data_IF_914027517141
#
_entry.id   IF_914027517141
#
_cell.length_a   1.000
_cell.length_b   1.000
_cell.length_c   1.000
_cell.angle_alpha   90.00
_cell.angle_beta   90.00
_cell.angle_gamma   90.00
#
_symmetry.space_group_name_H-M   'P 1'
#
loop_
_entity.id
_entity.type
_entity.pdbx_description
1 polymer ?
#
# COMPACT_ATOMS: atom_id res chain seq x y z
N UNK A 1 17.46 7.12 29.57
CA UNK A 1 17.54 8.50 28.47
C UNK A 1 17.79 7.81 26.93
N UNK A 2 16.32 8.35 26.42
CA UNK A 2 15.79 8.11 25.01
C UNK A 2 16.55 8.56 24.15
N UNK A 3 17.09 7.84 23.20
CA UNK A 3 18.03 8.37 22.10
C UNK A 3 17.74 9.14 21.74
N UNK A 4 16.15 9.80 20.98
CA UNK A 4 16.06 11.39 20.61
C UNK A 4 17.17 12.66 21.67
N UNK A 5 17.00 12.42 22.62
CA UNK A 5 17.83 13.19 23.05
C UNK A 5 19.20 13.50 23.07
N UNK A 6 19.79 12.20 21.79
CA UNK A 6 21.50 12.56 21.65
C UNK A 6 21.49 13.92 20.46
N UNK A 7 20.47 13.12 19.86
CA UNK A 7 20.34 13.82 18.16
C UNK A 7 19.60 14.87 18.18
N UNK A 8 18.87 15.31 19.50
CA UNK A 8 18.25 16.92 19.58
C UNK A 8 20.03 17.73 20.38
N UNK A 9 20.84 17.15 20.97
CA UNK A 9 21.93 17.75 21.26
C UNK A 9 23.01 18.00 20.66
N UNK A 10 22.90 17.57 19.44
CA UNK A 10 24.27 17.90 18.49
C UNK A 10 24.03 18.65 17.54
N UNK A 11 22.87 19.59 17.24
CA UNK A 11 22.68 20.16 15.96
C UNK A 11 21.74 19.97 14.97
N UNK A 12 20.84 19.21 14.72
CA UNK A 12 20.06 18.90 13.93
C UNK A 12 18.58 18.95 14.53
N UNK A 13 18.37 20.11 15.53
CA UNK A 13 17.02 19.94 16.42
C UNK A 13 16.38 21.31 16.31
N UNK A 14 16.00 21.39 15.27
CA UNK A 14 14.78 22.69 14.92
C UNK A 14 13.85 21.77 14.11
N UNK A 15 14.29 21.18 12.53
CA UNK A 15 13.34 21.18 11.43
C UNK A 15 12.66 19.55 12.32
N UNK A 16 13.51 18.44 12.69
CA UNK A 16 12.92 17.65 13.41
C UNK A 16 11.92 18.04 14.42
N UNK A 17 12.16 18.97 15.51
CA UNK A 17 11.54 19.20 16.23
C UNK A 17 9.75 19.42 15.62
N UNK A 18 10.02 20.31 14.93
CA UNK A 18 9.16 21.41 13.93
C UNK A 18 8.58 20.20 13.46
N UNK A 19 8.37 19.23 12.75
CA UNK A 19 7.76 18.00 11.97
C UNK A 19 7.53 17.30 12.99
N UNK A 20 7.51 16.74 14.36
CA UNK A 20 7.14 16.09 14.80
C UNK A 20 6.23 16.86 15.63
N UNK A 21 6.59 17.84 16.21
CA UNK A 21 5.18 18.52 16.91
C UNK A 21 4.26 19.19 15.85
N UNK A 22 4.50 18.90 14.51
CA UNK A 22 3.38 19.57 13.61
C UNK A 22 2.90 18.17 13.44
N UNK A 23 3.13 17.20 13.43
CA UNK A 23 2.37 15.41 13.23
C UNK A 23 1.31 15.24 14.18
N UNK A 24 1.92 15.69 15.98
CA UNK A 24 0.81 15.94 16.72
C UNK A 24 -0.01 16.61 16.96
N UNK A 25 -0.16 18.01 16.22
CA UNK A 25 -1.09 18.69 15.86
C UNK A 25 -2.54 18.50 15.36
N UNK A 26 -3.43 18.02 15.16
CA UNK A 26 -4.58 17.66 14.74
C UNK A 26 -5.37 18.20 13.66
N UNK A 27 -5.17 19.59 14.12
CA UNK A 27 -5.96 20.88 12.91
C UNK A 27 -5.10 21.18 12.11
N UNK A 28 -4.18 21.07 12.13
CA UNK A 28 -2.84 21.88 10.69
C UNK A 28 -1.76 20.81 10.62
N UNK A 29 -1.58 19.90 10.88
CA UNK A 29 -0.65 19.00 11.12
C UNK A 29 -0.03 19.07 10.13
N UNK A 30 -0.70 18.79 8.44
CA UNK A 30 -0.33 18.25 6.80
C UNK A 30 0.58 19.70 6.81
N UNK A 31 -0.37 21.22 6.66
CA UNK A 31 0.45 21.80 6.24
C UNK A 31 1.72 22.39 7.10
N UNK A 32 1.56 22.19 8.14
CA UNK A 32 3.26 22.56 9.03
C UNK A 32 3.88 21.42 8.78
N UNK A 33 3.66 20.14 8.77
CA UNK A 33 4.43 19.07 8.42
C UNK A 33 5.69 19.54 6.89
N UNK A 34 4.11 19.79 5.74
CA UNK A 34 4.61 19.96 4.65
C UNK A 34 5.62 21.59 4.85
N UNK A 35 5.74 22.37 5.65
CA UNK A 35 6.35 23.56 5.50
C UNK A 35 7.61 23.33 6.12
N UNK A 36 7.52 22.28 7.32
CA UNK A 36 8.75 22.07 8.01
C UNK A 36 9.93 21.40 6.87
N UNK A 37 9.00 20.25 6.26
CA UNK A 37 9.92 18.77 4.88
C UNK A 37 10.70 20.78 4.13
N UNK A 38 9.73 21.15 3.45
CA UNK A 38 9.98 22.17 2.53
C UNK A 38 11.42 23.47 3.12
N UNK A 39 11.52 23.36 4.37
CA UNK A 39 12.68 24.13 5.17
C UNK A 39 13.89 24.03 4.94
N UNK A 40 13.79 22.18 5.24
CA UNK A 40 14.71 21.27 5.37
C UNK A 40 14.65 19.75 5.21
N UNK A 41 14.36 19.21 3.60
CA UNK A 41 14.14 17.98 3.40
C UNK A 41 15.37 17.14 3.54
N UNK A 42 16.62 17.26 3.77
CA UNK A 42 17.35 16.79 4.25
C UNK A 42 17.50 15.81 5.90
N UNK A 43 16.95 16.60 6.56
CA UNK A 43 16.80 16.56 8.07
C UNK A 43 15.03 15.93 8.51
N UNK A 44 14.68 15.73 7.27
CA UNK A 44 13.00 15.27 7.14
C UNK A 44 13.63 13.67 6.62
N UNK A 45 14.03 13.69 5.93
CA UNK A 45 14.71 12.30 5.33
C UNK A 45 15.25 11.76 6.18
N UNK A 46 16.48 12.42 6.66
CA UNK A 46 17.29 11.46 8.07
C UNK A 46 16.14 11.27 9.08
N UNK A 47 15.02 11.58 9.49
CA UNK A 47 14.06 11.39 10.74
C UNK A 47 13.52 9.91 10.63
N UNK A 48 12.95 9.99 9.12
CA UNK A 48 12.39 9.11 8.13
C UNK A 48 13.09 8.00 8.47
N UNK A 49 14.11 7.95 8.33
CA UNK A 49 15.32 7.17 8.04
C UNK A 49 15.69 6.20 9.56
N UNK A 50 14.92 6.83 11.07
CA UNK A 50 15.41 6.41 12.10
C UNK A 50 14.22 5.10 12.14
N UNK A 51 14.34 4.28 13.21
CA UNK A 51 13.07 3.23 12.98
C UNK A 51 12.00 3.75 13.92
N UNK A 52 11.16 3.75 13.64
CA UNK A 52 9.64 4.28 14.21
C UNK A 52 9.55 4.45 15.72
N UNK A 53 10.51 4.09 16.71
CA UNK A 53 10.65 4.10 18.01
C UNK A 53 11.45 5.40 18.57
N UNK A 54 12.56 5.72 17.22
CA UNK A 54 13.87 6.78 17.55
C UNK A 54 13.12 7.96 16.17
N UNK A 55 11.68 7.60 15.50
CA UNK A 55 11.40 8.65 14.40
C UNK A 55 10.82 9.49 15.32
N UNK A 56 9.77 9.06 16.38
CA UNK A 56 8.88 9.64 16.80
C UNK A 56 6.91 9.42 16.31
N UNK A 57 7.81 8.72 14.88
CA UNK A 57 6.52 8.44 14.04
C UNK A 57 6.51 7.44 13.61
N UNK A 58 4.95 7.01 13.46
CA UNK A 58 3.98 5.78 13.26
C UNK A 58 4.75 5.51 11.36
N UNK A 59 4.19 4.37 10.81
CA UNK A 59 5.35 4.16 9.24
C UNK A 59 3.95 5.06 8.64
N UNK A 60 2.96 5.15 8.77
CA UNK A 60 1.92 6.28 8.22
C UNK A 60 2.50 7.99 8.56
N UNK A 61 3.04 7.88 9.70
CA UNK A 61 4.03 9.50 9.80
C UNK A 61 4.85 9.43 8.87
N UNK A 62 5.47 8.56 8.99
CA UNK A 62 7.11 8.37 7.89
C UNK A 62 6.61 8.86 6.70
N UNK A 63 5.52 7.73 6.16
CA UNK A 63 5.39 8.06 4.68
C UNK A 63 4.62 8.98 3.94
N UNK A 64 3.41 9.67 5.08
CA UNK A 64 3.35 11.13 4.99
C UNK A 64 4.65 12.17 4.56
N UNK A 65 5.41 12.18 5.48
CA UNK A 65 6.77 12.99 5.49
C UNK A 65 7.80 12.31 4.21
N UNK A 66 7.43 11.29 3.80
CA UNK A 66 7.85 10.58 2.62
C UNK A 66 7.48 11.64 1.40
N UNK A 67 6.38 11.68 1.25
CA UNK A 67 5.51 12.20 0.17
C UNK A 67 5.34 13.29 -0.11
N UNK A 68 5.78 14.36 1.25
CA UNK A 68 6.17 15.79 1.00
C UNK A 68 7.65 15.80 0.98
N UNK A 69 8.83 15.13 1.26
CA UNK A 69 10.33 15.23 0.47
C UNK A 69 10.34 14.77 -1.02
N UNK A 70 9.18 13.69 -1.55
CA UNK A 70 9.32 13.29 -2.69
C UNK A 70 9.16 14.73 -3.79
N UNK A 71 7.64 15.23 -3.04
CA UNK A 71 7.36 16.82 -4.15
C UNK A 71 8.52 17.80 -3.67
N UNK A 72 9.54 17.41 -2.61
CA UNK A 72 10.84 18.88 -3.30
C UNK A 72 11.73 18.27 -3.89
N UNK A 73 11.58 17.02 -4.57
CA UNK A 73 12.68 16.33 -5.59
C UNK A 73 11.50 16.47 -7.13
N UNK A 74 11.78 17.13 -8.08
CA UNK A 74 10.97 16.97 -9.14
C UNK A 74 11.78 16.06 -10.68
N UNK A 75 12.44 15.34 -10.00
CA UNK A 75 13.69 14.50 -10.82
C UNK A 75 13.33 12.74 -10.26
N UNK A 76 12.73 12.29 -10.73
CA UNK A 76 12.51 10.66 -9.91
C UNK A 76 13.44 10.12 -9.82
N UNK A 77 14.51 10.20 -10.67
CA UNK A 77 15.61 9.52 -10.65
C UNK A 77 16.39 9.81 -9.34
N UNK A 78 16.60 11.04 -9.53
CA UNK A 78 17.18 11.51 -7.84
C UNK A 78 16.84 11.53 -6.99
N UNK A 79 15.25 11.62 -6.79
CA UNK A 79 14.63 11.39 -5.52
C UNK A 79 14.73 9.89 -5.02
N UNK A 80 14.27 8.57 -6.27
CA UNK A 80 14.81 7.86 -5.98
C UNK A 80 16.28 6.99 -5.28
N UNK A 81 17.07 7.61 -5.43
CA UNK A 81 18.65 7.59 -5.16
C UNK A 81 18.61 8.04 -3.86
N UNK A 82 18.00 9.40 -3.50
CA UNK A 82 18.44 10.23 -2.35
C UNK A 82 17.67 8.82 -1.11
N UNK A 83 16.27 8.68 -1.56
CA UNK A 83 15.44 7.56 -0.48
C UNK A 83 16.02 6.51 -0.39
N UNK A 84 17.14 5.61 -1.55
CA UNK A 84 17.67 4.27 -1.51
C UNK A 84 18.65 5.06 -0.28
N UNK A 85 19.28 5.97 -0.62
CA UNK A 85 20.95 5.92 0.15
C UNK A 85 20.31 6.28 2.09
N UNK A 86 19.27 6.96 1.90
CA UNK A 86 18.93 7.08 3.07
C UNK A 86 18.22 6.20 3.69
N UNK A 87 16.95 5.56 3.45
CA UNK A 87 16.31 4.53 3.93
C UNK A 87 16.47 2.96 3.85
N UNK A 88 16.59 1.99 4.44
CA UNK A 88 17.06 0.86 4.33
C UNK A 88 15.49 0.41 3.84
N UNK A 89 16.26 -0.84 2.68
CA UNK A 89 15.22 -1.16 2.23
C UNK A 89 13.69 -1.96 3.06
N UNK A 90 14.26 -2.74 4.80
CA UNK A 90 12.87 -3.37 5.26
C UNK A 90 12.32 -1.98 5.91
N UNK A 91 12.49 -0.79 6.25
CA UNK A 91 12.34 0.40 6.36
C UNK A 91 11.16 0.97 5.11
N UNK A 92 11.92 0.89 3.84
CA UNK A 92 11.01 1.50 2.45
C UNK A 92 9.46 0.71 2.39
N UNK A 93 9.86 -0.29 2.77
CA UNK A 93 8.71 -1.86 2.51
C UNK A 93 7.82 -1.26 3.36
N UNK A 94 8.09 -0.89 4.42
CA UNK A 94 7.46 -0.82 5.90
C UNK A 94 6.29 0.26 5.75
N UNK A 95 6.99 1.56 5.38
CA UNK A 95 6.76 2.88 5.38
C UNK A 95 5.55 2.92 4.08
N UNK A 96 5.84 2.00 3.31
CA UNK A 96 4.98 1.80 1.51
C UNK A 96 3.47 1.32 2.01
N UNK A 97 4.02 -0.10 2.88
CA UNK A 97 2.81 -1.20 3.34
C UNK A 97 2.26 -0.65 4.65
N UNK A 98 2.31 0.51 5.32
CA UNK A 98 1.43 1.32 5.63
C UNK A 98 0.55 2.23 5.70
N UNK A 99 0.97 2.78 4.19
CA UNK A 99 -0.26 3.48 3.63
C UNK A 99 -0.96 2.82 2.30
N UNK A 100 -0.89 1.66 2.36
CA UNK A 100 -1.52 0.39 1.57
C UNK A 100 -2.02 1.27 0.17
N UNK A 101 -3.07 1.15 -0.65
CA UNK A 101 -3.20 1.59 -1.49
C UNK A 101 -4.00 3.18 -1.69
N UNK A 102 -3.29 3.85 -0.55
CA UNK A 102 -3.20 4.91 -0.74
C UNK A 102 -2.52 6.09 -1.82
N UNK A 103 -2.49 7.33 -2.20
CA UNK A 103 -1.74 7.83 -3.37
C UNK A 103 -0.19 7.65 -2.38
N UNK A 104 0.89 7.47 -2.94
CA UNK A 104 2.11 7.75 -2.05
C UNK A 104 2.90 7.82 -3.26
N UNK A 105 3.69 8.87 -3.49
CA UNK A 105 4.60 9.58 -4.65
C UNK A 105 5.52 8.59 -4.52
N UNK A 106 6.17 8.02 -3.55
CA UNK A 106 7.52 7.35 -2.62
C UNK A 106 7.21 6.06 -4.00
N UNK A 107 5.84 5.36 -4.19
CA UNK A 107 5.11 4.66 -5.00
C UNK A 107 5.31 4.58 -6.46
N UNK A 108 5.54 5.69 -6.96
CA UNK A 108 5.80 6.26 -8.14
C UNK A 108 7.35 5.85 -9.06
N UNK A 109 8.21 6.32 -7.58
CA UNK A 109 9.59 6.39 -7.82
C UNK A 109 10.75 5.44 -7.39
N UNK A 110 10.09 4.78 -6.11
CA UNK A 110 10.88 3.61 -6.00
C UNK A 110 10.64 2.42 -7.22
N UNK A 111 11.91 1.31 -6.80
CA UNK A 111 11.79 0.15 -7.36
C UNK A 111 10.75 -0.44 -7.30
N UNK A 112 10.43 -1.68 -8.32
CA UNK A 112 9.49 -2.76 -8.18
C UNK A 112 9.62 -3.65 -7.55
N UNK A 113 10.98 -3.44 -7.13
CA UNK A 113 10.99 -4.82 -6.06
C UNK A 113 10.18 -4.04 -4.74
N UNK A 114 10.62 -2.89 -4.28
CA UNK A 114 10.19 -2.53 -3.53
C UNK A 114 8.82 -2.17 -2.93
N UNK A 115 8.13 -2.00 -4.29
CA UNK A 115 6.68 -1.72 -4.03
C UNK A 115 5.96 -3.33 -4.24
N UNK A 116 6.47 -4.25 -4.97
CA UNK A 116 6.12 -6.18 -4.63
C UNK A 116 6.09 -6.25 -3.33
N UNK A 117 7.26 -6.14 -2.72
CA UNK A 117 7.60 -6.76 -1.14
C UNK A 117 6.55 -5.63 0.02
N UNK A 118 6.53 -4.53 -0.40
CA UNK A 118 5.56 -3.55 0.06
C UNK A 118 3.96 -4.07 0.31
N UNK A 119 3.45 -4.22 -0.84
CA UNK A 119 1.77 -5.34 -1.56
C UNK A 119 2.24 -6.32 -1.04
N UNK A 120 3.36 -7.21 -1.01
CA UNK A 120 3.13 -8.77 0.24
C UNK A 120 3.39 -8.34 1.40
N UNK A 121 3.98 -7.28 2.08
CA UNK A 121 3.99 -7.20 3.80
C UNK A 121 2.40 -6.95 3.99
N UNK A 122 1.71 -5.66 3.09
CA UNK A 122 0.28 -5.35 3.84
C UNK A 122 -0.71 -6.65 3.68
N UNK A 123 -0.12 -7.47 2.34
CA UNK A 123 -1.18 -8.95 2.41
C UNK A 123 -0.56 -9.80 3.82
N UNK A 124 0.25 -9.97 4.42
CA UNK A 124 0.79 -11.08 5.29
C UNK A 124 -0.07 -9.84 6.91
N UNK A 125 0.52 -8.36 7.10
CA UNK A 125 -0.19 -7.65 7.71
C UNK A 125 -1.63 -7.73 8.19
N UNK A 126 -2.49 -7.52 7.23
CA UNK A 126 -3.55 -7.93 6.94
C UNK A 126 -4.17 -9.69 7.85
N UNK A 127 -3.58 -10.54 7.20
CA UNK A 127 -3.60 -12.11 7.82
C UNK A 127 -3.28 -11.37 9.06
N UNK A 128 -2.15 -11.27 9.47
CA UNK A 128 -1.88 -11.64 11.25
C UNK A 128 -2.84 -10.81 12.05
N UNK A 129 -3.28 -9.62 11.55
CA UNK A 129 -4.61 -8.83 12.21
C UNK A 129 -5.76 -9.67 12.63
N UNK A 130 -6.00 -10.49 11.56
CA UNK A 130 -7.24 -11.42 11.40
C UNK A 130 -7.39 -12.89 12.00
N UNK A 131 -5.82 -13.08 12.33
CA UNK A 131 -5.29 -14.49 12.88
C UNK A 131 -5.46 -15.56 11.98
N UNK A 132 -5.46 -15.14 10.78
CA UNK A 132 -5.73 -16.27 9.47
C UNK A 132 -4.89 -17.65 9.87
N UNK A 133 -5.62 -18.38 8.97
CA UNK A 133 -4.66 -19.72 9.37
C UNK A 133 -4.35 -20.55 8.50
N UNK A 134 -3.24 -21.27 7.88
CA UNK A 134 -3.11 -22.01 6.22
C UNK A 134 -3.96 -22.81 5.95
N UNK A 135 -5.30 -23.05 6.68
CA UNK A 135 -7.02 -23.76 6.22
C UNK A 135 -7.72 -22.33 5.61
N UNK A 136 -7.02 -21.09 5.86
CA UNK A 136 -7.62 -19.86 5.31
C UNK A 136 -7.34 -19.59 4.00
N UNK A 137 -6.92 -20.88 3.03
CA UNK A 137 -6.21 -20.84 1.67
C UNK A 137 -6.91 -19.60 0.86
N UNK A 138 -7.91 -19.94 0.35
CA UNK A 138 -8.97 -19.21 -0.55
C UNK A 138 -9.11 -18.29 0.13
N UNK A 139 -9.59 -17.91 1.38
CA UNK A 139 -9.86 -16.64 1.70
C UNK A 139 -8.33 -15.52 1.71
N UNK A 140 -7.51 -16.19 2.03
CA UNK A 140 -5.65 -15.64 1.59
C UNK A 140 -5.49 -15.43 0.98
N UNK A 141 -5.75 -15.96 -0.69
CA UNK A 141 -5.71 -15.87 -1.61
C UNK A 141 -6.83 -14.47 -2.33
N UNK A 142 -8.17 -14.52 -2.24
CA UNK A 142 -8.85 -13.57 -2.12
C UNK A 142 -8.48 -12.27 -1.54
N UNK A 143 -7.98 -11.89 -0.42
CA UNK A 143 -6.97 -10.90 0.39
C UNK A 143 -6.12 -10.49 -0.50
N UNK A 144 -5.38 -11.24 -0.87
CA UNK A 144 -4.19 -10.59 -2.19
C UNK A 144 -4.69 -10.63 -3.52
N UNK A 145 -5.39 -11.02 -4.20
CA UNK A 145 -6.48 -10.53 -5.03
C UNK A 145 -6.77 -8.89 -5.11
N UNK A 146 -7.73 -8.89 -4.17
CA UNK A 146 -7.88 -7.17 -3.17
C UNK A 146 -6.92 -6.36 -3.28
N UNK A 147 -6.54 -6.20 -2.34
CA UNK A 147 -4.92 -5.56 -2.54
C UNK A 147 -4.39 -5.38 -3.88
N UNK A 148 -3.62 -6.63 -4.31
CA UNK A 148 -2.92 -6.74 -5.53
C UNK A 148 -3.41 -5.25 -6.79
N UNK A 149 -4.96 -5.96 -6.46
CA UNK A 149 -6.19 -4.95 -7.62
C UNK A 149 -5.84 -3.18 -7.26
N UNK A 150 -5.97 -3.10 -5.85
CA UNK A 150 -5.51 -1.95 -5.40
C UNK A 150 -4.74 -1.35 -5.92
N UNK A 151 -3.64 -1.85 -5.47
CA UNK A 151 -1.97 -1.54 -5.94
C UNK A 151 -1.71 -1.35 -7.59
N UNK A 152 -2.39 -2.22 -8.04
CA UNK A 152 -2.26 -1.68 -9.50
C UNK A 152 -3.21 -0.93 -10.12
N UNK A 153 -4.08 -0.59 -9.49
CA UNK A 153 -4.88 1.01 -9.72
C UNK A 153 -3.81 1.83 -9.46
N UNK A 154 -3.77 2.05 -8.22
CA UNK A 154 -2.78 3.30 -8.10
C UNK A 154 -1.25 3.29 -9.05
N UNK A 155 -0.81 2.16 -9.34
CA UNK A 155 0.53 2.02 -10.25
C UNK A 155 0.36 1.74 -12.11
N UNK A 156 -1.10 1.82 -12.34
CA UNK A 156 -1.45 1.91 -13.93
C UNK A 156 -0.44 2.91 -14.44
N UNK A 157 -0.21 4.08 -14.05
CA UNK A 157 0.52 5.16 -14.62
C UNK A 157 2.25 5.30 -14.63
N UNK A 158 2.54 4.20 -14.20
CA UNK A 158 3.94 3.61 -13.80
C UNK A 158 4.52 3.72 -15.64
N UNK A 159 6.06 3.63 -15.52
CA UNK A 159 6.62 3.18 -16.91
C UNK A 159 6.78 2.18 -17.09
N UNK A 160 7.18 1.21 -15.96
CA UNK A 160 7.60 0.11 -15.89
C UNK A 160 6.35 -0.93 -15.39
N UNK A 161 5.18 -0.39 -15.45
CA UNK A 161 3.41 -0.89 -14.84
C UNK A 161 3.49 -2.04 -15.85
N UNK A 162 3.35 -2.56 -17.04
CA UNK A 162 3.76 -3.88 -17.88
C UNK A 162 4.60 -4.98 -17.37
N UNK A 163 6.10 -4.34 -16.42
CA UNK A 163 6.82 -5.03 -15.98
C UNK A 163 6.06 -5.57 -14.58
N UNK A 164 5.81 -5.01 -13.83
CA UNK A 164 4.91 -4.80 -12.61
C UNK A 164 3.90 -5.80 -12.55
N UNK A 165 2.89 -5.84 -13.84
CA UNK A 165 1.55 -6.58 -14.15
C UNK A 165 2.54 -8.28 -14.62
N UNK A 166 3.38 -8.44 -15.00
CA UNK A 166 3.89 -9.44 -15.68
C UNK A 166 5.00 -10.23 -14.60
N UNK A 167 4.90 -9.56 -13.29
CA UNK A 167 6.25 -10.28 -12.11
C UNK A 167 5.24 -11.49 -11.19
N UNK A 168 5.57 -12.29 -11.57
CA UNK A 168 5.50 -13.59 -10.24
C UNK A 168 4.62 -13.11 -8.81
N UNK A 169 3.66 -13.70 -8.46
CA UNK A 169 3.56 -13.52 -7.00
C UNK A 169 3.12 -14.94 -6.01
N UNK A 170 2.62 -15.86 -6.62
CA UNK A 170 2.66 -17.19 -5.72
C UNK A 170 2.62 -18.17 -6.87
N UNK A 171 3.35 -19.08 -6.93
CA UNK A 171 4.25 -19.58 -7.93
C UNK A 171 4.01 -19.62 -9.07
N UNK A 172 3.13 -20.19 -9.76
CA UNK A 172 3.09 -19.72 -11.40
C UNK A 172 2.29 -18.46 -11.54
N UNK A 173 1.26 -18.07 -11.02
CA UNK A 173 0.64 -16.84 -10.92
C UNK A 173 1.37 -15.34 -10.70
N UNK A 174 1.15 -14.94 -11.56
CA UNK A 174 1.04 -13.24 -12.17
C UNK A 174 0.45 -12.20 -11.21
N UNK A 175 1.21 -11.08 -10.99
CA UNK A 175 0.36 -9.71 -10.68
C UNK A 175 -0.73 -9.82 -11.29
N UNK A 176 -0.75 -9.35 -12.68
CA UNK A 176 -1.60 -9.72 -13.63
C UNK A 176 -2.94 -10.92 -13.35
N UNK A 177 -2.50 -11.65 -13.00
CA UNK A 177 -3.54 -12.87 -12.90
C UNK A 177 -4.50 -12.78 -11.77
N UNK A 178 -3.32 -12.43 -10.83
CA UNK A 178 -4.17 -12.19 -9.32
C UNK A 178 -5.43 -10.52 -9.77
N UNK A 179 -4.99 -9.39 -10.39
CA UNK A 179 -5.63 -8.60 -10.64
C UNK A 179 -6.85 -9.64 -11.42
N UNK A 180 -6.67 -9.97 -12.80
CA UNK A 180 -7.83 -9.99 -13.35
C UNK A 180 -8.93 -11.64 -12.55
N UNK A 181 -8.48 -12.17 -11.04
CA UNK A 181 -9.10 -13.04 -10.47
C UNK A 181 -10.43 -12.26 -9.42
N UNK A 182 -9.22 -10.87 -9.40
CA UNK A 182 -10.19 -10.09 -8.47
C UNK A 182 -11.28 -9.64 -9.33
N UNK A 183 -10.97 -8.44 -10.67
CA UNK A 183 -12.25 -8.32 -11.31
C UNK A 183 -12.95 -9.52 -11.32
N UNK A 184 -13.03 -10.81 -12.00
CA UNK A 184 -13.58 -11.83 -12.45
C UNK A 184 -14.68 -12.08 -10.98
N UNK A 185 -14.06 -12.21 -9.87
CA UNK A 185 -14.44 -12.40 -7.94
C UNK A 185 -15.70 -11.34 -8.27
N UNK A 186 -15.40 -10.39 -8.53
CA UNK A 186 -16.15 -8.84 -7.52
C UNK A 186 -17.69 -8.50 -8.27
N UNK A 187 -17.32 -9.94 -10.05
CA UNK A 187 -18.77 -9.24 -10.62
C UNK A 187 -19.35 -10.59 -11.02
N UNK A 188 -19.05 -11.54 -9.95
CA UNK A 188 -20.06 -12.66 -9.80
C UNK A 188 -19.43 -14.07 -10.49
N UNK A 189 -18.41 -13.87 -11.32
CA UNK A 189 -17.67 -14.27 -12.16
C UNK A 189 -16.89 -15.68 -11.47
N UNK A 190 -17.24 -16.50 -10.88
CA UNK A 190 -16.84 -17.84 -10.30
C UNK A 190 -17.43 -19.08 -10.19
N UNK A 191 -16.28 -19.88 -9.79
CA UNK A 191 -17.23 -21.46 -9.29
C UNK A 191 -17.29 -22.14 -10.43
N UNK A 192 -18.60 -23.44 -10.27
CA UNK A 192 -18.94 -24.47 -11.10
C UNK A 192 -19.21 -24.10 -12.08
N UNK A 193 -20.24 -22.58 -12.16
CA UNK A 193 -21.21 -22.47 -12.98
C UNK A 193 -20.75 -21.66 -13.87
N UNK A 194 -19.84 -20.82 -14.14
CA UNK A 194 -19.20 -20.28 -15.43
C UNK A 194 -18.11 -21.46 -15.64
N UNK A 195 -17.60 -22.71 -15.26
CA UNK A 195 -17.25 -23.88 -16.13
C UNK A 195 -18.09 -24.34 -17.00
N UNK A 196 -19.45 -24.50 -16.42
CA UNK A 196 -20.49 -25.05 -17.83
C UNK A 196 -20.29 -24.18 -18.66
N UNK A 197 -20.47 -22.53 -18.43
CA UNK A 197 -20.72 -21.83 -19.86
C UNK A 197 -19.34 -21.54 -20.08
N UNK A 198 -17.83 -22.25 -19.98
CA UNK A 198 -16.65 -22.05 -20.91
C UNK A 198 -15.99 -23.45 -21.87
N UNK A 199 -17.19 -24.50 -21.54
CA UNK A 199 -17.11 -25.77 -22.28
C UNK A 199 -18.33 -25.94 -23.59
N UNK A 200 -19.07 -24.58 -23.76
CA UNK A 200 -19.95 -23.80 -25.03
C UNK A 200 -19.13 -23.68 -26.06
N UNK A 201 -19.10 -23.80 -27.10
CA UNK A 201 -18.58 -22.83 -27.97
C UNK A 201 -18.98 -21.56 -28.37
N UNK A 202 -18.98 -20.57 -26.97
CA UNK A 202 -19.64 -19.72 -26.99
C UNK A 202 -18.47 -18.54 -27.27
N UNK A 203 -18.37 -17.52 -27.82
CA UNK A 203 -17.38 -16.53 -27.96
C UNK A 203 -17.29 -15.69 -27.08
N UNK A 204 -18.16 -15.59 -26.46
CA UNK A 204 -17.85 -13.94 -25.25
C UNK A 204 -18.37 -14.78 -24.08
N UNK A 205 -17.70 -15.62 -22.90
CA UNK A 205 -18.18 -16.63 -22.49
C UNK A 205 -18.46 -16.00 -20.48
N UNK A 206 -18.37 -14.36 -21.37
CA UNK A 206 -18.35 -13.87 -20.23
C UNK A 206 -19.63 -12.36 -20.46
N UNK A 207 -20.26 -12.34 -21.01
CA UNK A 207 -20.96 -11.30 -21.32
C UNK A 207 -21.01 -9.97 -21.05
N UNK A 208 -22.25 -9.47 -20.58
CA UNK A 208 -22.14 -8.28 -20.09
C UNK A 208 -21.66 -7.85 -18.30
N UNK A 209 -21.29 -9.21 -17.59
CA UNK A 209 -20.80 -9.37 -16.51
C UNK A 209 -19.30 -9.22 -16.26
N UNK A 210 -18.40 -8.51 -17.65
CA UNK A 210 -17.32 -8.36 -17.84
C UNK A 210 -17.34 -7.45 -18.74
N UNK A 211 -17.03 -6.44 -18.24
CA UNK A 211 -17.31 -4.89 -19.09
C UNK A 211 -15.68 -4.54 -19.29
N UNK A 212 -15.44 -3.67 -20.82
CA UNK A 212 -14.43 -3.09 -21.03
C UNK A 212 -13.29 -2.73 -20.20
N UNK A 213 -14.46 -1.10 -19.35
CA UNK A 213 -13.87 -0.46 -18.46
C UNK A 213 -13.70 -0.92 -17.71
N UNK A 214 -13.91 -2.33 -17.10
CA UNK A 214 -12.86 -2.56 -15.82
C UNK A 214 -11.69 -3.36 -15.90
N UNK A 215 -11.66 -3.31 -17.02
CA UNK A 215 -9.97 -3.78 -17.89
C UNK A 215 -9.21 -2.51 -18.20
N UNK A 216 -9.71 -1.90 -18.42
CA UNK A 216 -9.10 -0.39 -19.04
C UNK A 216 -8.69 0.25 -18.41
N UNK A 217 -9.56 0.53 -16.86
CA UNK A 217 -9.15 1.16 -15.91
C UNK A 217 -8.58 0.64 -15.30
N UNK A 218 -7.97 -0.35 -15.48
CA UNK A 218 -5.98 -0.89 -14.83
C UNK A 218 -5.27 -1.00 -15.75
N UNK A 219 -5.48 -0.50 -17.00
CA UNK A 219 -4.39 -0.65 -18.09
C UNK A 219 -4.15 -1.54 -18.65
N UNK A 220 -5.29 -2.68 -18.32
CA UNK A 220 -5.24 -4.17 -19.07
C UNK A 220 -5.89 -3.85 -20.43
N UNK A 221 -5.56 -4.97 -21.67
CA UNK A 221 -6.31 -5.12 -22.68
C UNK A 221 -7.40 -5.66 -22.50
N UNK A 222 -8.70 -5.44 -22.42
CA UNK A 222 -9.78 -6.11 -22.21
C UNK A 222 -9.90 -7.84 -23.46
N UNK A 223 -9.34 -7.90 -24.46
CA UNK A 223 -9.45 -9.36 -25.07
C UNK A 223 -8.37 -9.79 -24.28
N UNK A 224 -7.20 -9.25 -24.14
CA UNK A 224 -6.07 -10.64 -24.04
C UNK A 224 -6.39 -10.95 -21.74
N UNK A 225 -7.24 -10.07 -21.25
CA UNK A 225 -7.79 -10.29 -19.98
C UNK A 225 -8.65 -11.14 -20.07
N UNK A 226 -9.93 -10.99 -20.84
CA UNK A 226 -10.55 -11.96 -21.27
C UNK A 226 -10.38 -13.77 -21.46
N UNK A 227 -9.39 -13.71 -22.66
CA UNK A 227 -8.30 -14.95 -22.95
C UNK A 227 -7.60 -15.38 -21.68
N UNK A 228 -7.09 -14.74 -21.02
CA UNK A 228 -6.12 -15.47 -19.55
C UNK A 228 -7.08 -15.67 -18.55
N UNK A 229 -8.23 -14.75 -18.34
CA UNK A 229 -9.62 -15.22 -17.58
C UNK A 229 -9.97 -16.81 -17.70
N UNK A 230 -10.31 -17.23 -19.04
CA UNK A 230 -10.57 -18.52 -19.50
C UNK A 230 -9.44 -19.28 -19.05
N UNK A 231 -8.15 -19.06 -19.48
CA UNK A 231 -7.53 -19.79 -19.39
C UNK A 231 -6.81 -20.57 -17.79
N UNK A 232 -6.76 -19.32 -16.64
CA UNK A 232 -6.99 -19.46 -15.20
C UNK A 232 -8.77 -20.42 -14.95
N UNK A 233 -9.55 -20.36 -15.41
CA UNK A 233 -11.03 -20.75 -15.13
C UNK A 233 -10.12 -22.50 -15.65
N UNK A 234 -9.50 -22.65 -16.45
CA UNK A 234 -9.40 -24.31 -17.34
C UNK A 234 -8.63 -24.81 -16.90
N UNK A 235 -7.49 -23.96 -15.89
CA UNK A 235 -6.96 -24.24 -14.33
C UNK A 235 -6.87 -24.78 -13.09
N UNK A 236 -8.46 -24.23 -13.51
CA UNK A 236 -9.21 -24.25 -11.77
C UNK A 236 -8.83 -23.74 -10.72
N UNK A 237 -8.21 -22.15 -11.23
CA UNK A 237 -8.05 -21.39 -10.09
C UNK A 237 -8.73 -20.85 -9.54
N UNK A 238 -9.64 -20.90 -9.84
CA UNK A 238 -11.42 -20.19 -9.32
C UNK A 238 -12.48 -20.92 -9.02
N UNK A 239 -12.12 -22.24 -8.71
CA UNK A 239 -13.13 -22.99 -8.73
C UNK A 239 -13.45 -23.40 -6.71
N UNK A 240 -12.84 -23.26 -6.38
CA UNK A 240 -12.81 -23.12 -4.67
C UNK A 240 -13.61 -21.62 -3.89
N UNK A 241 -13.19 -20.33 -4.84
CA UNK A 241 -13.73 -19.75 -4.35
C UNK A 241 -15.47 -19.69 -4.32
N UNK A 242 -16.06 -18.66 -3.05
CA UNK A 242 -17.02 -18.52 -2.89
C UNK A 242 -17.57 -16.92 -2.88
N UNK A 243 -18.38 -16.80 -2.62
CA UNK A 243 -19.67 -15.27 -2.39
C UNK A 243 -18.97 -14.69 -1.22
N UNK A 244 -19.27 -15.71 -0.11
CA UNK A 244 -18.76 -15.38 1.56
C UNK A 244 -17.18 -15.15 1.63
N UNK A 245 -16.51 -16.33 0.84
CA UNK A 245 -15.13 -15.98 0.77
C UNK A 245 -14.33 -14.15 0.44
N UNK A 246 -15.53 -14.05 -0.98
CA UNK A 246 -15.08 -12.74 -1.50
C UNK A 246 -15.52 -11.71 -0.09
N UNK A 247 -16.96 -11.42 0.35
CA UNK A 247 -17.69 -10.43 1.31
C UNK A 247 -16.46 -10.73 2.06
N UNK A 248 -15.86 -11.06 2.72
CA UNK A 248 -14.89 -11.67 3.98
C UNK A 248 -13.82 -11.03 3.53
N UNK A 249 -13.49 -11.34 2.35
CA UNK A 249 -11.89 -10.36 1.98
C UNK A 249 -12.34 -8.83 1.99
N UNK A 250 -13.34 -8.60 0.98
CA UNK A 250 -13.94 -6.89 0.72
C UNK A 250 -13.82 -6.19 3.04
N UNK A 251 -14.56 -7.16 3.53
CA UNK A 251 -14.78 -6.58 4.53
C UNK A 251 -13.55 -6.22 5.52
N UNK A 252 -12.60 -7.42 5.35
CA UNK A 252 -11.08 -6.92 5.97
C UNK A 252 -10.63 -6.07 5.63
N UNK A 253 -10.07 -6.21 3.82
CA UNK A 253 -9.27 -4.86 3.52
C UNK A 253 -10.14 -3.40 4.21
N UNK A 254 -11.63 -3.17 3.60
CA UNK A 254 -12.15 -2.16 3.66
C UNK A 254 -11.84 -1.62 5.71
N UNK A 255 -11.70 -2.90 6.50
CA UNK A 255 -11.46 -2.83 7.80
C UNK A 255 -9.80 -2.08 8.16
N UNK A 256 -9.14 -3.07 7.56
CA UNK A 256 -7.69 -2.67 7.33
C UNK A 256 -7.16 -1.32 7.26
N UNK A 257 -7.99 -0.85 5.46
CA UNK A 257 -8.12 1.00 4.95
C UNK A 257 -7.84 1.46 5.99
N UNK A 258 -9.24 1.61 6.65
CA UNK A 258 -9.77 2.36 7.72
C UNK A 258 -9.10 2.54 9.26
N UNK A 259 -7.92 1.44 9.51
CA UNK A 259 -7.36 1.44 10.82
C UNK A 259 -6.07 2.00 10.50
N UNK A 260 -5.58 2.18 8.52
CA UNK A 260 -4.29 3.00 8.27
C UNK A 260 -5.08 4.57 8.72
N UNK A 261 -6.13 4.94 7.74
CA UNK A 261 -6.60 6.02 7.66
C UNK A 261 -6.70 6.97 9.10
N UNK A 262 -7.14 6.12 10.15
CA UNK A 262 -7.60 6.25 11.90
C UNK A 262 -6.38 6.28 12.37
N UNK A 263 -4.63 5.80 11.70
CA UNK A 263 -3.66 5.80 12.74
C UNK A 263 -3.05 7.21 12.68
N UNK A 264 -2.58 7.30 14.11
CA UNK A 264 -2.02 9.19 13.88
C UNK A 264 -0.64 9.05 13.43
N UNK A 265 0.06 9.76 12.90
CA UNK A 265 0.79 10.18 12.49
C UNK A 265 2.45 10.24 13.57
N UNK A 266 1.83 10.50 14.28
CA UNK A 266 2.57 10.04 15.71
C UNK A 266 2.81 8.46 16.69
N UNK A 267 4.18 8.38 17.50
CA UNK A 267 4.15 7.33 17.95
C UNK A 267 3.18 7.81 19.43
N UNK A 268 2.74 7.07 20.49
CA UNK A 268 1.58 7.29 21.58
C UNK A 268 2.51 8.11 22.67
N UNK A 269 3.80 7.98 22.84
CA UNK A 269 4.80 8.15 23.85
C UNK A 269 4.44 9.88 23.57
N UNK A 270 5.01 10.20 22.27
CA UNK A 270 5.26 11.45 21.54
C UNK A 270 3.96 12.48 21.65
N UNK A 271 3.35 11.80 21.07
CA UNK A 271 1.53 12.35 21.74
C UNK A 271 1.03 13.08 22.96
N UNK A 272 1.60 11.68 23.92
CA UNK A 272 1.33 11.86 25.34
C UNK A 272 2.06 13.28 26.01
N UNK A 273 3.59 13.40 25.63
CA UNK A 273 4.50 14.48 25.96
C UNK A 273 4.06 15.51 25.42
N UNK A 274 3.20 15.64 24.13
CA UNK A 274 2.91 16.98 23.31
C UNK A 274 1.90 17.58 24.55
N UNK A 275 0.72 16.60 24.85
CA UNK A 275 -0.43 17.16 25.24
C UNK A 275 -0.23 17.51 26.78
N UNK A 276 0.63 17.06 27.40
CA UNK A 276 1.37 17.35 28.68
C UNK A 276 1.76 19.22 28.61
N UNK A 277 3.01 18.90 27.36
CA UNK A 277 3.17 20.42 26.83
C UNK A 277 2.12 21.28 26.84
N UNK A 278 1.41 21.21 25.92
CA UNK A 278 0.01 21.75 25.94
C UNK A 278 -0.63 22.35 27.21
N UNK A 279 -0.75 21.22 27.60
CA UNK A 279 -1.80 21.55 29.12
C UNK A 279 -1.19 22.61 30.35
N UNK A 280 0.66 22.34 30.41
CA UNK A 280 1.65 23.00 30.51
C UNK A 280 1.43 24.71 30.53
N UNK A 281 1.21 25.21 28.97
CA UNK A 281 1.31 25.86 28.49
C UNK A 281 0.44 26.64 28.66
N UNK A 282 -0.54 26.84 28.94
CA UNK A 282 -2.27 26.91 29.10
C UNK A 282 -2.53 27.64 30.62
N UNK A 283 -1.84 27.78 31.19
CA UNK A 283 -1.72 28.28 32.45
C UNK A 283 -0.13 29.88 32.99
#
# INVERSE_FOLDING_TARGET
MNRYHLILKQGGSRAADALVNAAANRGDATVLMRQAVRDDPKSALALISLPGEQSGLTNVGRGRVLDFVMAEFPDPEQAREMVEQAILHEDRVAILAAHGDLPHAAADVLSLDDVIAAMLHEVEDVKESRHLTEDDYYLSVMLRCGIVKAWAFKLKDREDYEELLNRPIDGDLTIRDMVLISIATENGVYGEEVMVMLDEDDPEPFGDELTNDMFENLGINPEEGRERLVTLFKERVLDEITEDMIHMAKATIAEAHRIVDETPSVTRDVAQEAAAIASASDL
#
